data_IF_170840023991
#
_entry.id   IF_170840023991
#
_cell.length_a   1.000
_cell.length_b   1.000
_cell.length_c   1.000
_cell.angle_alpha   90.00
_cell.angle_beta   90.00
_cell.angle_gamma   90.00
#
_symmetry.space_group_name_H-M   'P 1'
#
loop_
_entity.id
_entity.type
_entity.pdbx_description
1 polymer ?
#
# COMPACT_ATOMS: atom_id res chain seq x y z
N UNK A 1 7.53 14.81 2.66
CA UNK A 1 7.34 13.70 1.97
C UNK A 1 7.16 13.81 0.64
N UNK A 2 8.46 13.27 -0.30
CA UNK A 2 8.75 13.19 -2.03
C UNK A 2 7.27 11.87 -2.23
N UNK A 3 7.31 11.81 -3.72
CA UNK A 3 6.77 10.96 -4.08
C UNK A 3 7.44 10.54 -5.86
N UNK A 4 7.63 9.12 -6.23
CA UNK A 4 8.69 8.81 -7.14
C UNK A 4 7.44 9.15 -8.36
N UNK A 5 6.18 8.53 -8.45
CA UNK A 5 5.26 8.60 -9.42
C UNK A 5 4.39 8.57 -8.84
N UNK A 6 2.73 8.99 -9.43
CA UNK A 6 1.34 8.47 -9.39
C UNK A 6 0.80 7.71 -11.16
N UNK A 7 0.70 6.83 -10.81
CA UNK A 7 -0.60 6.15 -12.06
C UNK A 7 -1.51 6.06 -11.73
N UNK A 8 -2.28 6.99 -12.24
CA UNK A 8 -3.60 7.34 -12.91
C UNK A 8 -5.02 6.17 -12.57
N UNK A 9 -4.45 5.29 -13.49
CA UNK A 9 -5.23 4.05 -13.76
C UNK A 9 -4.48 2.92 -14.14
N UNK A 10 -4.52 2.10 -12.91
CA UNK A 10 -3.13 1.29 -12.49
C UNK A 10 -4.10 -0.25 -12.04
N UNK A 11 -3.69 -1.70 -13.09
CA UNK A 11 -4.32 -2.68 -12.67
C UNK A 11 -3.26 -3.94 -12.12
N UNK A 12 -2.14 -3.26 -12.01
CA UNK A 12 -0.93 -4.10 -11.27
C UNK A 12 -1.16 -4.21 -9.72
N UNK A 13 -1.57 -3.58 -9.38
CA UNK A 13 -1.24 -3.47 -8.12
C UNK A 13 -2.29 -3.14 -6.82
N UNK A 14 -3.04 -4.23 -7.12
CA UNK A 14 -4.46 -5.05 -6.45
C UNK A 14 -5.76 -4.99 -7.70
N UNK A 15 -6.51 -5.32 -7.06
CA UNK A 15 -8.02 -5.18 -8.13
C UNK A 15 -8.79 -4.64 -8.35
N UNK A 16 -9.10 -5.04 -9.89
CA UNK A 16 -9.65 -3.71 -10.44
C UNK A 16 -8.22 -2.40 -11.06
N UNK A 17 -9.04 -1.26 -11.12
CA UNK A 17 -8.62 0.36 -11.69
C UNK A 17 -8.59 0.55 -10.81
N UNK A 18 -6.98 1.28 -10.02
CA UNK A 18 -6.62 2.00 -8.90
C UNK A 18 -6.02 3.06 -9.39
N UNK A 19 -5.82 4.34 -8.56
CA UNK A 19 -4.97 5.40 -8.45
C UNK A 19 -3.56 4.69 -7.30
N UNK A 20 -2.46 4.56 -8.12
CA UNK A 20 -1.31 4.09 -7.33
C UNK A 20 -0.55 5.11 -7.37
N UNK A 21 0.09 5.70 -5.52
CA UNK A 21 0.71 6.08 -5.50
C UNK A 21 1.89 6.18 -4.97
N UNK A 22 3.16 5.90 -5.92
CA UNK A 22 4.60 5.62 -5.56
C UNK A 22 5.25 6.82 -4.11
N UNK A 23 5.41 6.39 -3.08
CA UNK A 23 6.13 7.40 -2.21
C UNK A 23 7.38 6.90 -2.49
N UNK A 24 8.49 7.95 -1.82
CA UNK A 24 9.75 8.41 -1.82
C UNK A 24 10.66 8.23 -0.50
N UNK A 25 11.53 7.50 0.04
CA UNK A 25 12.09 6.63 1.10
C UNK A 25 11.61 5.54 1.55
N UNK A 26 12.85 4.77 1.61
CA UNK A 26 12.51 3.44 1.90
C UNK A 26 14.24 3.22 2.07
N UNK A 27 14.42 2.53 3.71
CA UNK A 27 15.15 2.00 4.79
C UNK A 27 15.13 0.54 4.56
N UNK A 28 14.72 -0.48 3.61
CA UNK A 28 15.12 -1.60 3.74
C UNK A 28 15.90 -1.72 2.58
N UNK A 29 16.32 -1.05 1.77
CA UNK A 29 17.22 -1.54 0.73
C UNK A 29 17.43 -2.73 -0.12
N UNK A 30 16.30 -3.28 0.22
CA UNK A 30 16.24 -4.85 -0.65
C UNK A 30 16.90 -5.25 -1.69
N UNK A 31 18.07 -6.20 -1.77
CA UNK A 31 18.30 -6.60 -3.38
C UNK A 31 17.72 -6.81 -4.37
N UNK A 32 17.52 -6.14 -5.27
CA UNK A 32 16.64 -6.86 -6.78
C UNK A 32 15.81 -5.83 -6.85
N UNK A 33 15.52 -5.05 -5.59
CA UNK A 33 14.59 -3.78 -5.47
C UNK A 33 13.85 -3.23 -6.91
N UNK A 34 12.99 -3.39 -7.49
CA UNK A 34 12.26 -2.90 -9.25
C UNK A 34 12.31 -1.15 -8.80
N UNK A 35 12.34 -0.39 -7.58
CA UNK A 35 12.44 0.73 -7.41
C UNK A 35 13.52 1.87 -6.46
N UNK A 36 14.90 1.02 -6.94
CA UNK A 36 15.93 1.63 -6.09
C UNK A 36 16.50 2.76 -5.65
N UNK A 37 15.28 3.82 -6.85
CA UNK A 37 15.46 5.19 -7.26
C UNK A 37 14.77 5.63 -5.91
N UNK A 38 13.72 5.21 -5.40
CA UNK A 38 12.71 5.16 -4.51
C UNK A 38 13.24 5.33 -3.02
N UNK A 39 14.39 4.38 -2.68
CA UNK A 39 14.57 5.01 -1.71
C UNK A 39 15.08 6.07 -1.28
N UNK A 40 15.91 6.73 -2.13
CA UNK A 40 15.86 8.28 -1.43
C UNK A 40 14.65 9.24 -1.26
N UNK A 41 14.88 9.37 -0.07
CA UNK A 41 13.35 10.29 0.22
C UNK A 41 13.28 11.89 0.06
N UNK A 42 14.48 11.81 -0.70
CA UNK A 42 14.25 13.12 -1.63
C UNK A 42 14.00 13.29 -3.14
N UNK A 43 13.83 11.60 -3.41
CA UNK A 43 13.32 11.30 -5.25
C UNK A 43 12.49 11.97 -5.36
N UNK A 44 12.00 12.29 -6.56
CA UNK A 44 10.88 12.48 -7.20
C UNK A 44 10.40 14.09 -6.83
N UNK A 45 8.92 14.18 -6.60
CA UNK A 45 8.23 15.32 -6.79
C UNK A 45 7.83 15.52 -4.86
N UNK A 46 7.60 16.68 -5.26
CA UNK A 46 7.03 16.96 -3.46
C UNK A 46 5.57 16.60 -3.23
N UNK A 47 5.18 15.86 -2.35
CA UNK A 47 3.61 15.45 -2.42
C UNK A 47 2.33 16.57 -1.74
N UNK A 48 2.40 17.60 -2.29
CA UNK A 48 1.35 19.09 -1.85
C UNK A 48 0.22 18.70 -1.66
N UNK A 49 -0.78 19.28 -0.75
CA UNK A 49 -2.07 19.59 -0.96
C UNK A 49 -2.64 19.76 -2.05
N UNK A 50 -1.95 20.28 -3.09
CA UNK A 50 -2.84 20.37 -4.56
C UNK A 50 -2.57 18.62 -5.08
N UNK A 51 -1.46 18.12 -5.14
CA UNK A 51 -1.27 16.62 -5.46
C UNK A 51 -2.60 15.94 -4.66
N UNK A 52 -2.57 15.88 -3.44
CA UNK A 52 -3.60 15.37 -3.06
C UNK A 52 -5.28 15.53 -3.06
N UNK A 53 -5.12 16.82 -3.65
CA UNK A 53 -6.66 17.26 -4.42
C UNK A 53 -6.66 16.09 -5.57
N UNK A 54 -5.60 16.08 -6.57
CA UNK A 54 -5.72 15.41 -7.62
C UNK A 54 -6.00 14.38 -7.62
N UNK A 55 -5.64 13.68 -6.55
CA UNK A 55 -5.67 12.19 -6.26
C UNK A 55 -7.04 11.84 -5.70
N UNK A 56 -7.56 12.82 -5.18
CA UNK A 56 -8.76 12.68 -4.59
C UNK A 56 -10.03 13.05 -5.84
N UNK A 57 -9.61 13.84 -6.55
CA UNK A 57 -10.57 13.90 -7.97
C UNK A 57 -10.17 12.78 -8.59
N UNK A 58 -9.03 12.13 -9.02
CA UNK A 58 -9.11 10.96 -9.46
C UNK A 58 -9.68 9.99 -9.76
N UNK A 59 -9.84 9.61 -7.68
CA UNK A 59 -10.50 8.67 -7.50
C UNK A 59 -12.36 8.85 -7.10
N UNK A 60 -12.82 9.91 -7.70
CA UNK A 60 -14.54 10.19 -7.97
C UNK A 60 -14.88 8.90 -8.98
N UNK A 61 -14.42 8.28 -10.30
CA UNK A 61 -15.14 7.63 -10.74
C UNK A 61 -15.48 6.39 -10.23
N UNK A 62 -16.91 5.60 -10.66
CA UNK A 62 -17.06 4.64 -9.75
C UNK A 62 -16.47 3.45 -10.29
N UNK A 63 -15.75 3.35 -11.66
CA UNK A 63 -15.26 2.12 -11.75
C UNK A 63 -13.12 2.10 -11.01
N UNK A 64 -13.18 3.04 -10.42
CA UNK A 64 -12.13 3.07 -9.75
C UNK A 64 -12.24 2.30 -8.43
N UNK A 65 -11.54 1.00 -8.11
CA UNK A 65 -11.81 0.22 -6.94
C UNK A 65 -11.12 1.21 -5.66
N UNK A 66 -10.38 1.90 -6.13
CA UNK A 66 -9.30 2.42 -4.69
C UNK A 66 -7.80 3.27 -4.54
N UNK A 67 -7.21 3.80 -3.63
CA UNK A 67 -5.89 3.69 -3.70
C UNK A 67 -5.28 2.60 -3.57
N UNK A 68 -4.04 2.74 -3.85
CA UNK A 68 -2.41 1.73 -3.70
C UNK A 68 -1.36 2.41 -3.51
N UNK A 69 -1.26 2.44 -2.15
CA UNK A 69 0.31 3.25 -1.74
C UNK A 69 1.71 2.09 -1.54
N UNK A 70 2.12 2.18 -2.45
CA UNK A 70 3.44 1.71 -2.38
C UNK A 70 4.80 2.56 -2.70
N UNK A 71 5.96 1.73 -3.08
CA UNK A 71 6.61 2.77 -3.96
C UNK A 71 8.43 2.53 -3.25
N UNK A 72 8.72 3.43 -2.57
CA UNK A 72 9.54 3.25 -1.20
C UNK A 72 8.73 2.65 -0.12
N UNK A 73 8.78 3.12 1.21
CA UNK A 73 8.18 2.69 1.82
C UNK A 73 7.30 3.45 2.64
N UNK A 74 5.86 3.35 2.77
CA UNK A 74 4.99 4.36 3.16
C UNK A 74 4.48 3.99 5.21
N UNK A 75 5.54 3.08 5.35
CA UNK A 75 5.24 2.61 6.96
C UNK A 75 7.02 3.52 7.53
N UNK A 76 7.83 4.12 6.59
CA UNK A 76 8.52 5.12 7.20
C UNK A 76 8.09 5.83 7.96
N UNK A 77 8.43 6.39 9.25
CA UNK A 77 7.59 7.15 10.25
C UNK A 77 7.54 8.69 9.47
N UNK A 78 8.59 9.09 8.63
CA UNK A 78 8.22 10.52 7.88
C UNK A 78 7.67 10.17 7.00
N UNK A 79 7.01 9.27 6.39
CA UNK A 79 5.61 9.08 5.44
C UNK A 79 4.27 9.19 6.15
N UNK A 80 4.57 8.54 7.28
CA UNK A 80 2.91 8.20 7.79
C UNK A 80 3.20 9.26 8.07
N UNK A 81 3.75 10.12 8.69
CA UNK A 81 3.22 12.09 9.36
C UNK A 81 2.41 12.25 8.28
N UNK A 82 2.47 11.95 6.99
CA UNK A 82 2.34 12.69 5.93
C UNK A 82 0.70 12.05 5.40
N UNK A 83 0.94 10.92 4.68
CA UNK A 83 0.14 10.07 4.60
C UNK A 83 -1.26 9.83 5.30
N UNK A 84 -1.33 9.63 6.91
CA UNK A 84 -2.34 9.70 7.55
C UNK A 84 -3.24 10.48 7.23
N UNK A 85 -2.88 12.10 7.46
CA UNK A 85 -4.02 13.09 6.76
C UNK A 85 -4.78 12.74 5.47
N UNK A 86 -3.74 12.52 4.66
CA UNK A 86 -4.07 12.07 3.56
C UNK A 86 -5.24 11.18 3.17
N UNK A 87 -5.23 10.52 3.81
CA UNK A 87 -5.52 8.74 3.98
C UNK A 87 -7.30 9.48 4.60
N UNK A 88 -7.45 9.84 5.69
CA UNK A 88 -8.51 10.37 6.52
C UNK A 88 -9.63 11.17 5.12
N UNK A 89 -8.66 12.00 4.81
CA UNK A 89 -9.90 12.67 3.81
C UNK A 89 -10.08 11.69 2.48
N UNK A 90 -9.23 10.60 2.18
CA UNK A 90 -10.09 9.53 1.33
C UNK A 90 -10.85 8.90 1.53
N UNK A 91 -10.94 8.23 2.93
CA UNK A 91 -11.72 7.85 3.92
C UNK A 91 -13.17 8.70 3.85
N UNK A 92 -12.95 9.59 4.28
CA UNK A 92 -14.26 10.74 4.48
C UNK A 92 -14.89 10.97 3.11
N UNK A 93 -14.14 10.93 2.11
CA UNK A 93 -14.37 11.35 1.02
C UNK A 93 -15.19 9.93 0.37
N UNK A 94 -14.37 9.13 0.14
CA UNK A 94 -14.68 7.89 -0.17
C UNK A 94 -14.66 6.63 0.27
N UNK A 95 -16.11 6.52 1.29
CA UNK A 95 -15.76 5.47 2.47
C UNK A 95 -15.99 3.99 2.01
N UNK A 96 -16.05 3.53 0.61
CA UNK A 96 -16.46 2.58 -0.04
C UNK A 96 -15.11 1.98 -0.80
N UNK A 97 -14.10 2.91 -1.02
CA UNK A 97 -13.09 2.78 -1.72
C UNK A 97 -11.78 2.41 -1.00
N UNK A 98 -11.16 1.05 -1.05
CA UNK A 98 -10.52 0.07 -0.71
C UNK A 98 -9.11 0.77 -0.80
N UNK A 99 -8.31 1.07 0.30
CA UNK A 99 -6.87 1.23 0.41
C UNK A 99 -6.24 0.17 0.51
N UNK A 100 -4.94 -0.11 -0.25
CA UNK A 100 -4.45 -0.80 -0.91
C UNK A 100 -2.96 -0.71 -0.20
N UNK A 101 -1.92 -1.49 0.63
CA UNK A 101 -0.66 -0.43 1.24
C UNK A 101 0.08 -1.79 1.45
N UNK A 102 1.69 -1.49 0.82
CA UNK A 102 2.34 -2.44 0.22
C UNK A 102 3.74 -2.23 1.53
N UNK A 103 4.22 -2.74 2.16
CA UNK A 103 4.82 -2.88 3.11
C UNK A 103 6.15 -3.75 2.86
N UNK A 104 7.84 -3.00 3.18
CA UNK A 104 8.71 -4.58 3.33
C UNK A 104 8.55 -5.19 5.21
N UNK A 105 8.00 -4.03 5.65
CA UNK A 105 7.60 -4.67 7.42
C UNK A 105 6.70 -5.30 7.35
N UNK A 106 6.67 -6.45 8.57
CA UNK A 106 5.30 -7.37 8.52
C UNK A 106 4.51 -6.95 9.43
N UNK A 107 3.54 -7.09 9.22
CA UNK A 107 2.19 -6.74 10.08
C UNK A 107 2.10 -7.38 11.73
N UNK A 108 2.97 -8.74 12.19
CA UNK A 108 2.85 -9.14 13.12
C UNK A 108 3.82 -9.21 13.87
N UNK A 109 5.08 -8.57 13.28
CA UNK A 109 6.50 -8.82 13.58
C UNK A 109 6.79 -7.17 13.83
N UNK A 110 6.96 -5.96 13.01
CA UNK A 110 7.78 -4.77 12.97
C UNK A 110 6.27 -4.04 13.27
N UNK A 111 5.22 -4.11 12.96
CA UNK A 111 4.01 -3.03 12.36
C UNK A 111 2.95 -3.12 14.17
N UNK A 112 3.01 -4.20 14.45
CA UNK A 112 2.66 -4.46 15.93
C UNK A 112 3.50 -4.55 17.16
N UNK A 113 4.88 -4.81 16.45
CA UNK A 113 5.68 -4.48 17.84
C UNK A 113 6.46 -3.26 17.92
N UNK A 114 7.16 -3.33 19.18
CA UNK A 114 8.25 -2.48 18.96
C UNK A 114 9.32 -2.19 17.98
N UNK A 115 9.40 -1.29 17.43
CA UNK A 115 10.26 -1.06 16.03
C UNK A 115 10.69 -0.06 15.16
N UNK A 116 11.87 -0.03 14.38
CA UNK A 116 11.90 1.42 13.51
C UNK A 116 10.48 1.89 12.83
N UNK A 117 9.58 1.06 12.48
CA UNK A 117 8.07 1.42 11.76
C UNK A 117 7.42 2.07 12.78
N UNK A 118 7.70 2.02 13.62
CA UNK A 118 6.57 2.73 14.68
C UNK A 118 6.42 3.38 15.22
N UNK A 119 5.74 4.88 14.78
CA UNK A 119 5.32 5.85 15.55
C UNK A 119 3.84 5.88 15.97
N UNK A 120 3.71 7.34 16.23
CA UNK A 120 2.36 7.44 17.22
C UNK A 120 0.98 7.73 16.09
N UNK A 121 1.48 7.49 14.39
CA UNK A 121 0.83 7.66 13.37
C UNK A 121 0.37 5.77 12.84
N UNK A 122 0.86 5.18 13.44
CA UNK A 122 0.65 3.50 12.42
C UNK A 122 -0.43 2.58 13.15
N UNK A 123 -0.93 2.84 13.95
CA UNK A 123 -2.23 2.32 14.59
C UNK A 123 -2.98 2.38 13.52
N UNK A 124 -3.72 4.30 13.70
CA UNK A 124 -4.25 4.99 12.74
C UNK A 124 -4.61 4.33 11.56
N UNK A 125 -2.85 4.58 10.73
CA UNK A 125 -2.68 4.45 9.16
C UNK A 125 -3.09 3.22 9.03
N UNK A 126 -2.98 2.19 9.48
CA UNK A 126 -3.40 0.98 9.98
C UNK A 126 -4.91 0.45 9.84
N UNK A 127 -5.77 1.36 10.51
CA UNK A 127 -6.52 0.84 11.01
C UNK A 127 -7.35 2.08 9.47
N UNK A 128 -6.83 2.66 8.39
CA UNK A 128 -7.33 3.27 7.46
C UNK A 128 -7.26 2.06 5.94
N UNK A 129 -6.21 1.51 6.19
CA UNK A 129 -6.05 0.38 5.43
C UNK A 129 -6.97 -0.84 4.99
N UNK A 130 -7.58 -1.02 4.22
CA UNK A 130 -8.32 -2.11 4.03
C UNK A 130 -7.13 -3.48 3.36
N UNK A 131 -6.17 -3.89 2.96
CA UNK A 131 -4.98 -4.75 1.95
C UNK A 131 -3.94 -4.46 2.40
N UNK A 132 -2.89 -5.17 3.33
CA UNK A 132 -1.72 -4.88 3.24
C UNK A 132 -1.08 -6.24 3.11
N UNK A 133 0.03 -5.73 1.73
CA UNK A 133 0.72 -6.72 1.17
C UNK A 133 2.26 -6.14 2.11
N UNK A 134 2.35 -7.34 2.61
CA UNK A 134 3.62 -7.28 3.68
C UNK A 134 5.34 -7.85 3.53
N UNK A 135 6.38 -7.99 4.16
CA UNK A 135 7.47 -8.35 3.72
C UNK A 135 8.00 -7.76 2.51
N UNK A 136 9.46 -7.99 3.21
CA UNK A 136 10.48 -7.35 2.37
C UNK A 136 10.41 -8.41 0.86
N UNK A 137 11.21 -7.86 -0.44
CA UNK A 137 11.53 -8.00 -1.10
C UNK A 137 12.32 -8.86 -1.10
N UNK A 138 12.39 -10.44 -1.60
CA UNK A 138 13.59 -11.47 -1.73
C UNK A 138 13.39 -11.50 -3.19
N UNK A 139 15.17 -11.73 -3.77
CA UNK A 139 15.33 -11.87 -5.30
C UNK A 139 15.36 -13.19 -5.58
N UNK A 140 15.45 -13.74 -4.10
CA UNK A 140 15.54 -15.51 -4.72
C UNK A 140 14.31 -16.24 -5.12
N UNK A 141 13.03 -15.49 -4.35
CA UNK A 141 11.67 -16.07 -4.43
C UNK A 141 10.84 -14.93 -4.95
N UNK A 142 11.37 -14.24 -6.16
CA UNK A 142 10.94 -13.46 -7.26
C UNK A 142 9.99 -15.03 -7.82
N UNK A 143 8.48 -14.17 -8.41
CA UNK A 143 7.77 -14.99 -9.39
C UNK A 143 7.06 -13.99 -10.27
N UNK A 144 6.85 -13.96 -11.22
CA UNK A 144 5.97 -13.04 -11.98
C UNK A 144 4.41 -13.74 -12.28
N UNK A 145 4.62 -14.81 -11.89
CA UNK A 145 3.09 -15.75 -11.70
C UNK A 145 2.58 -15.21 -10.67
N UNK A 146 2.90 -14.79 -9.31
CA UNK A 146 2.40 -13.63 -8.33
C UNK A 146 1.76 -12.80 -8.47
N UNK A 147 0.25 -13.08 -7.96
CA UNK A 147 -0.66 -11.83 -8.78
C UNK A 147 -0.54 -10.75 -7.28
N UNK A 148 -0.05 -9.53 -7.25
CA UNK A 148 -0.05 -8.16 -6.31
C UNK A 148 1.27 -8.61 -5.80
N UNK A 149 2.12 -9.31 -5.63
CA UNK A 149 3.40 -9.49 -4.76
C UNK A 149 4.31 -9.49 -5.88
N UNK A 150 5.58 -9.71 -5.54
CA UNK A 150 6.72 -9.42 -5.77
C UNK A 150 7.66 -10.52 -5.98
N UNK A 151 7.47 -11.27 -4.44
CA UNK A 151 8.19 -12.40 -4.03
C UNK A 151 7.36 -13.48 -3.05
N UNK A 152 7.22 -14.86 -3.55
CA UNK A 152 6.29 -15.87 -2.61
C UNK A 152 6.00 -15.67 -0.91
N UNK A 153 7.05 -15.15 -0.57
CA UNK A 153 7.44 -14.62 1.10
C UNK A 153 6.37 -13.59 1.46
N UNK A 154 6.18 -13.08 0.63
CA UNK A 154 5.08 -11.63 0.51
C UNK A 154 3.63 -11.99 1.33
N UNK A 155 2.90 -11.75 2.10
CA UNK A 155 1.43 -12.11 2.21
C UNK A 155 0.45 -10.67 2.11
N UNK A 156 -0.72 -11.31 1.61
CA UNK A 156 -1.68 -10.30 1.30
C UNK A 156 -2.87 -10.87 2.26
N UNK A 157 -2.95 -9.65 3.16
CA UNK A 157 -3.55 -9.43 4.40
C UNK A 157 -4.67 -8.46 4.39
N UNK A 158 -5.92 -9.18 5.01
CA UNK A 158 -7.19 -8.20 5.51
C UNK A 158 -6.85 -7.74 6.87
N UNK A 159 -6.35 -6.67 6.28
CA UNK A 159 -6.33 -5.39 8.04
C UNK A 159 -7.29 -5.51 9.08
N UNK A 160 -8.52 -5.40 8.52
CA UNK A 160 -9.68 -5.33 9.10
C UNK A 160 -10.11 -6.39 10.56
N UNK A 161 -9.48 -7.61 9.54
CA UNK A 161 -10.21 -8.75 9.87
C UNK A 161 -8.65 -8.80 11.12
N UNK A 162 -7.53 -8.74 10.37
CA UNK A 162 -6.71 -9.09 11.45
C UNK A 162 -6.41 -8.45 12.81
N UNK A 163 -7.01 -6.93 12.50
CA UNK A 163 -6.94 -5.88 13.36
C UNK A 163 -7.90 -6.54 14.79
N UNK A 164 -8.73 -7.10 14.03
CA UNK A 164 -10.12 -7.36 14.80
C UNK A 164 -9.85 -8.82 15.74
N UNK A 165 -9.21 -9.57 15.03
CA UNK A 165 -8.87 -11.23 15.48
C UNK A 165 -7.76 -10.98 16.34
N UNK A 166 -6.81 -9.90 16.67
CA UNK A 166 -5.44 -9.72 16.96
C UNK A 166 -4.58 -10.98 16.42
N UNK A 167 -4.70 -11.46 15.16
CA UNK A 167 -3.63 -12.55 14.19
C UNK A 167 -3.62 -11.97 12.80
N UNK A 168 -2.87 -12.56 12.21
CA UNK A 168 -2.89 -12.37 10.59
C UNK A 168 -4.21 -13.00 10.30
N UNK A 169 -4.76 -12.59 9.61
CA UNK A 169 -6.01 -13.33 8.77
C UNK A 169 -5.30 -12.38 7.20
N UNK A 170 -5.19 -13.93 6.26
CA UNK A 170 -4.95 -13.71 4.90
C UNK A 170 -6.17 -13.50 3.56
N UNK A 171 -5.91 -12.55 2.72
CA UNK A 171 -6.81 -11.55 2.41
C UNK A 171 -7.46 -13.23 1.31
N UNK A 172 -8.60 -12.82 1.39
CA UNK A 172 -9.10 -14.56 0.08
C UNK A 172 -9.32 -13.87 -1.27
N UNK A 173 -9.54 -12.77 -1.48
CA UNK A 173 -9.71 -12.09 -2.91
C UNK A 173 -11.31 -11.93 -2.83
N UNK A 174 -11.46 -11.27 -3.44
CA UNK A 174 -12.66 -10.91 -4.02
C UNK A 174 -13.20 -12.41 -4.43
N UNK A 175 -14.27 -13.29 -4.36
CA UNK A 175 -15.13 -14.27 -4.74
C UNK A 175 -14.93 -14.38 -6.45
N UNK A 176 -14.12 -15.40 -7.11
CA UNK A 176 -13.63 -15.88 -8.43
C UNK A 176 -15.20 -15.63 -8.94
N UNK A 177 -14.77 -14.76 -9.74
CA UNK A 177 -16.67 -15.12 -11.20
C UNK A 177 -16.36 -16.29 -11.14
N UNK A 178 -17.38 -16.86 -10.87
CA UNK A 178 -17.52 -18.47 -11.50
C UNK A 178 -17.34 -18.11 -13.10
N UNK A 179 -16.78 -19.29 -13.75
CA UNK A 179 -16.84 -19.61 -14.95
C UNK A 179 -18.20 -19.55 -15.85
N UNK A 180 -18.40 -18.77 -16.87
CA UNK A 180 -19.65 -18.72 -17.74
C UNK A 180 -20.00 -20.37 -17.60
N UNK A 181 -20.55 -21.22 -17.18
CA UNK A 181 -20.68 -22.46 -18.06
C UNK A 181 -21.60 -22.39 -19.61
N UNK A 182 -20.85 -22.62 -20.38
CA UNK A 182 -21.44 -22.97 -21.45
C UNK A 182 -22.72 -23.51 -21.79
#
# INVERSE_FOLDING_TARGET
>A
MNYATIKWADVANGPGVRVSLFVSGCTHHCPGCFNEEAWDFGYGDLFTPEVEDKILEALAPSYLKGLSLLGGEPFEPANQAVLLPFLRRVKERYPDKEIWCYSGYTLDGELWQDSRARCEHTDEMLSLIDVLVDGRFVEELKDLNLRFRGSANQRIIDVPSSLKAHQVVEWKGEHTIQPIQK
#
